data_IF_201358674610
#
_entry.id   IF_201358674610
#
_cell.length_a   1.000
_cell.length_b   1.000
_cell.length_c   1.000
_cell.angle_alpha   90.00
_cell.angle_beta   90.00
_cell.angle_gamma   90.00
#
_symmetry.space_group_name_H-M   'P 1'
#
loop_
_entity.id
_entity.type
_entity.pdbx_description
1 polymer ?
#
# COMPACT_ATOMS: atom_id res chain seq x y z
N UNK A 1 -2.75 -5.65 0.88
CA UNK A 1 -2.19 -5.02 2.24
C UNK A 1 -2.02 -5.87 3.17
N UNK A 2 -0.28 -5.89 2.76
CA UNK A 2 0.65 -7.02 3.38
C UNK A 2 0.37 -6.15 5.52
N UNK A 3 0.88 -6.65 6.63
CA UNK A 3 1.00 -6.32 7.47
C UNK A 3 2.88 -6.79 7.79
N UNK A 4 3.40 -5.88 9.05
CA UNK A 4 4.33 -6.41 9.66
C UNK A 4 4.06 -5.90 10.98
N UNK A 5 4.71 -6.61 12.06
CA UNK A 5 4.82 -6.32 13.36
C UNK A 5 6.17 -6.81 13.52
N UNK A 6 6.75 -6.08 14.28
CA UNK A 6 8.45 -6.06 14.82
C UNK A 6 8.97 -6.60 13.81
N UNK A 7 8.98 -5.95 12.41
CA UNK A 7 9.92 -6.22 11.12
C UNK A 7 9.52 -6.97 10.37
N UNK A 8 9.00 -8.60 10.85
CA UNK A 8 7.87 -9.32 10.39
C UNK A 8 6.59 -9.63 9.66
N UNK A 9 6.57 -10.48 8.72
CA UNK A 9 5.68 -10.54 8.09
C UNK A 9 4.36 -11.36 8.84
N UNK A 10 3.25 -10.35 8.84
CA UNK A 10 2.18 -11.22 9.78
C UNK A 10 0.63 -11.85 8.29
N UNK A 11 0.71 -12.37 8.05
CA UNK A 11 0.43 -13.24 6.72
C UNK A 11 -1.26 -13.52 7.32
N UNK A 12 -1.74 -13.46 8.88
CA UNK A 12 -3.17 -13.52 9.43
C UNK A 12 -3.46 -12.21 9.00
N UNK A 13 -3.03 -11.45 9.13
CA UNK A 13 -3.77 -9.87 8.83
C UNK A 13 -3.63 -9.28 7.87
N UNK A 14 -3.16 -10.24 6.56
CA UNK A 14 -3.22 -9.88 5.39
C UNK A 14 -5.04 -9.18 4.78
N UNK A 15 -5.23 -8.41 4.56
CA UNK A 15 -6.35 -8.35 3.30
C UNK A 15 -6.38 -7.68 2.18
N UNK A 16 -7.45 -8.75 1.62
CA UNK A 16 -7.12 -8.36 0.21
C UNK A 16 -8.37 -7.16 -0.44
N UNK A 17 -8.30 -6.30 -1.56
CA UNK A 17 -9.32 -5.23 -0.94
C UNK A 17 -9.83 -5.54 -2.94
N UNK A 18 -10.95 -5.97 -2.97
CA UNK A 18 -11.58 -5.87 -4.55
C UNK A 18 -11.93 -4.60 -4.57
N UNK A 19 -11.48 -3.96 -5.47
CA UNK A 19 -11.45 -2.99 -5.76
C UNK A 19 -12.84 -2.71 -6.64
N UNK A 20 -13.91 -1.47 -6.64
CA UNK A 20 -15.16 -1.77 -7.15
C UNK A 20 -14.98 -0.76 -8.05
N UNK A 21 -13.89 0.11 -8.71
CA UNK A 21 -13.59 0.82 -9.68
C UNK A 21 -13.92 0.24 -11.30
N UNK A 22 -15.30 0.54 -11.95
CA UNK A 22 -15.39 0.15 -13.62
C UNK A 22 -14.64 0.28 -14.74
N UNK A 23 -14.14 1.57 -14.42
CA UNK A 23 -13.50 2.62 -15.45
C UNK A 23 -12.20 1.43 -15.83
N UNK A 24 -10.80 2.18 -16.41
CA UNK A 24 -9.51 2.06 -16.34
C UNK A 24 -8.72 2.29 -15.22
N UNK A 25 -7.85 1.12 -14.65
CA UNK A 25 -7.39 1.31 -13.45
C UNK A 25 -6.16 2.84 -13.19
N UNK A 26 -6.59 3.74 -11.79
CA UNK A 26 -6.52 4.61 -11.77
C UNK A 26 -6.19 4.07 -10.11
N UNK A 27 -4.29 4.13 -9.64
CA UNK A 27 -3.85 4.35 -8.65
C UNK A 27 -4.07 4.90 -8.01
N UNK A 28 -4.39 6.59 -8.04
CA UNK A 28 -5.09 7.27 -6.90
C UNK A 28 -5.98 6.93 -6.27
N UNK A 29 -7.53 6.45 -6.89
CA UNK A 29 -8.40 6.09 -6.66
C UNK A 29 -8.37 4.90 -5.67
N UNK A 30 -7.86 3.92 -6.23
CA UNK A 30 -7.62 2.48 -5.46
C UNK A 30 -6.66 2.84 -4.21
N UNK A 31 -6.22 3.49 -4.40
CA UNK A 31 -5.10 4.23 -2.92
C UNK A 31 -6.24 4.43 -1.52
N UNK A 32 -7.08 5.59 -1.81
CA UNK A 32 -7.82 6.19 -1.78
C UNK A 32 -9.32 5.34 -1.32
N UNK A 33 -9.45 4.76 -1.81
CA UNK A 33 -10.49 3.38 -1.61
C UNK A 33 -10.62 2.46 -0.48
N UNK A 34 -8.41 1.89 -0.66
CA UNK A 34 -8.40 0.99 0.12
C UNK A 34 -8.21 1.45 1.53
N UNK A 35 -7.49 2.68 1.39
CA UNK A 35 -7.53 3.40 2.88
C UNK A 35 -8.77 3.95 3.46
N UNK A 36 -9.66 4.35 2.84
CA UNK A 36 -10.73 4.32 3.46
C UNK A 36 -11.47 3.20 4.10
N UNK A 37 -11.45 2.49 3.07
CA UNK A 37 -12.29 0.83 3.93
C UNK A 37 -11.50 0.61 4.96
N UNK A 38 -10.51 0.17 5.05
CA UNK A 38 -9.19 0.41 5.74
C UNK A 38 -9.64 0.70 7.12
N UNK A 39 -10.35 2.14 7.32
CA UNK A 39 -10.11 2.92 8.52
C UNK A 39 -11.48 2.40 8.47
N UNK A 40 -12.70 2.09 7.91
CA UNK A 40 -13.77 2.03 8.11
C UNK A 40 -14.13 0.62 9.19
N UNK A 41 -13.22 -0.22 9.22
CA UNK A 41 -12.95 -1.20 10.56
C UNK A 41 -12.40 -0.99 11.55
N UNK A 42 -12.91 -1.90 12.69
CA UNK A 42 -12.26 -1.84 13.77
C UNK A 42 -10.91 -2.79 13.90
N UNK A 43 -10.27 -2.72 12.71
CA UNK A 43 -8.77 -3.47 12.54
C UNK A 43 -8.06 -2.13 13.40
N UNK A 44 -6.81 -3.60 14.15
CA UNK A 44 -5.68 -2.59 14.72
C UNK A 44 -5.15 -1.37 14.04
N UNK A 45 -4.87 -0.27 14.82
CA UNK A 45 -3.95 1.04 14.11
C UNK A 45 -2.37 0.81 14.14
N UNK A 46 -2.22 0.66 12.80
CA UNK A 46 -0.68 0.62 13.08
C UNK A 46 -0.08 2.09 13.13
N UNK A 47 1.22 1.67 13.64
CA UNK A 47 2.20 3.45 13.31
C UNK A 47 2.80 3.50 12.64
N UNK A 48 2.35 2.94 11.56
CA UNK A 48 3.02 3.83 10.22
C UNK A 48 2.34 3.10 9.00
N UNK A 49 2.18 3.79 8.17
CA UNK A 49 1.42 3.53 6.69
C UNK A 49 2.74 3.55 5.61
N UNK A 50 2.72 2.12 4.50
CA UNK A 50 3.65 2.12 4.01
C UNK A 50 3.03 2.48 2.42
N UNK A 51 3.39 2.80 1.65
CA UNK A 51 2.32 2.86 -0.11
C UNK A 51 3.44 2.76 -0.68
N UNK A 52 3.49 1.47 -1.98
CA UNK A 52 4.24 1.57 -3.06
C UNK A 52 3.86 2.66 -3.96
N UNK A 53 4.36 3.65 -4.34
CA UNK A 53 4.28 5.03 -4.90
C UNK A 53 4.78 5.88 -4.55
N UNK A 54 4.70 6.81 -5.70
CA UNK A 54 5.18 8.27 -5.37
C UNK A 54 5.09 9.39 -4.56
N UNK A 55 4.99 10.51 -4.89
CA UNK A 55 4.67 12.04 -4.28
C UNK A 55 3.06 11.93 -4.45
N UNK A 56 2.68 11.85 -5.77
CA UNK A 56 1.01 12.05 -5.98
C UNK A 56 0.21 10.81 -5.05
N UNK A 57 1.02 9.33 -5.04
CA UNK A 57 0.05 8.62 -3.88
C UNK A 57 -0.07 9.18 -2.53
N UNK A 58 1.40 9.96 -2.61
CA UNK A 58 1.29 10.37 -1.04
C UNK A 58 0.54 11.49 -0.53
N UNK A 59 0.12 12.24 -1.88
CA UNK A 59 -0.70 13.26 -1.53
C UNK A 59 -2.10 12.43 -1.33
N UNK A 60 -2.59 11.52 -2.19
CA UNK A 60 -3.73 11.08 -2.05
C UNK A 60 -4.10 10.03 -0.95
N UNK A 61 -2.87 9.38 -0.45
CA UNK A 61 -3.22 8.84 0.50
C UNK A 61 -3.33 9.37 2.42
N UNK A 62 -2.95 10.85 2.13
CA UNK A 62 -2.61 12.01 3.51
C UNK A 62 -4.05 12.81 3.01
N UNK A 63 -5.01 12.84 2.15
CA UNK A 63 -6.57 12.92 1.75
C UNK A 63 -7.21 12.18 2.21
N UNK A 64 -6.86 10.97 1.97
CA UNK A 64 -7.96 9.42 2.66
C UNK A 64 -7.72 9.81 3.85
N UNK A 65 -6.65 9.72 4.53
CA UNK A 65 -6.49 9.54 5.86
C UNK A 65 -7.21 11.04 6.96
N UNK A 66 -7.21 12.09 6.33
CA UNK A 66 -7.68 13.48 6.67
C UNK A 66 -9.23 13.30 6.63
N UNK A 67 -9.74 12.60 5.43
CA UNK A 67 -11.62 12.21 5.33
C UNK A 67 -11.44 11.13 6.60
N UNK A 68 -10.65 9.94 6.86
CA UNK A 68 -11.25 9.47 7.97
C UNK A 68 -10.61 9.82 9.24
N UNK A 69 -10.50 11.23 9.58
CA UNK A 69 -9.93 11.27 10.99
C UNK A 69 -8.95 11.12 11.19
N UNK A 70 -7.67 10.10 10.73
CA UNK A 70 -6.74 9.73 11.03
C UNK A 70 -5.24 10.24 10.95
N UNK A 71 -4.97 10.17 11.99
CA UNK A 71 -3.35 10.96 11.84
C UNK A 71 -2.13 10.03 12.53
N UNK A 72 -1.98 9.37 11.20
CA UNK A 72 -0.77 8.13 11.20
C UNK A 72 0.11 8.75 10.43
N UNK A 73 1.94 8.35 10.69
CA UNK A 73 2.71 8.63 9.88
C UNK A 73 2.43 7.78 8.32
N UNK A 74 2.58 8.69 7.01
CA UNK A 74 2.36 7.84 5.87
C UNK A 74 3.62 7.78 5.03
N UNK A 75 4.44 6.85 4.71
CA UNK A 75 5.55 7.25 3.45
C UNK A 75 5.12 6.39 2.38
N UNK A 76 5.37 6.92 1.58
CA UNK A 76 5.72 5.90 -0.19
C UNK A 76 7.21 6.06 -0.49
N UNK A 77 6.90 4.64 -0.85
CA UNK A 77 8.43 4.53 -1.43
C UNK A 77 8.83 4.25 -3.24
N UNK A 78 8.92 5.07 -4.07
CA UNK A 78 9.12 5.44 -4.94
C UNK A 78 10.20 4.09 -5.72
N UNK A 79 10.18 2.77 -6.75
CA UNK A 79 10.69 1.97 -7.06
C UNK A 79 12.32 2.33 -8.17
N UNK A 80 11.74 3.88 -8.48
CA UNK A 80 13.21 4.32 -9.20
C UNK A 80 14.02 4.68 -7.79
N UNK A 81 14.91 4.33 -7.61
CA UNK A 81 16.03 4.71 -6.88
C UNK A 81 15.64 4.43 -5.30
N UNK A 82 15.01 3.92 -4.91
CA UNK A 82 14.46 3.92 -3.48
C UNK A 82 13.87 4.88 -2.53
N UNK A 83 13.68 5.89 -3.10
CA UNK A 83 13.26 7.44 -2.80
C UNK A 83 11.96 7.32 -1.77
N UNK A 84 12.01 7.80 -0.79
CA UNK A 84 11.20 7.57 0.47
C UNK A 84 10.24 8.74 0.69
N UNK A 85 9.09 9.01 0.51
CA UNK A 85 8.51 10.54 0.49
C UNK A 85 7.97 10.49 2.08
N UNK A 86 7.67 11.18 2.28
CA UNK A 86 7.24 11.84 3.38
C UNK A 86 6.12 13.07 3.59
N UNK A 87 5.20 13.50 4.15
CA UNK A 87 4.64 14.85 4.74
C UNK A 87 5.99 15.93 5.12
N UNK A 88 5.55 16.80 4.76
CA UNK A 88 6.19 18.02 4.80
C UNK A 88 8.09 18.25 4.55
N UNK A 89 8.01 17.65 3.59
CA UNK A 89 9.27 17.60 3.11
C UNK A 89 8.84 17.33 1.62
N UNK A 90 9.82 18.58 0.67
CA UNK A 90 10.18 18.96 -0.75
C UNK A 90 10.78 17.96 -1.31
N UNK A 91 11.87 17.33 -0.70
CA UNK A 91 12.88 16.43 -1.50
C UNK A 91 12.57 15.25 -0.58
N UNK A 92 12.91 13.59 -1.66
CA UNK A 92 12.44 12.60 -0.92
C UNK A 92 13.72 12.36 -0.38
N UNK A 93 13.66 11.43 0.63
CA UNK A 93 14.78 10.59 1.97
C UNK A 93 15.16 9.57 0.95
N UNK A 94 16.52 9.49 0.46
CA UNK A 94 17.62 8.33 0.02
C UNK A 94 18.33 7.88 1.51
N UNK A 95 18.11 6.47 1.45
CA UNK A 95 18.41 5.82 2.22
C UNK A 95 19.90 4.94 2.09
N UNK A 96 20.94 4.73 2.48
CA UNK A 96 21.43 3.77 2.07
C UNK A 96 21.45 2.13 1.68
N UNK A 97 21.88 1.82 1.10
CA UNK A 97 21.62 0.40 0.35
C UNK A 97 22.03 -0.61 1.54
N UNK A 98 22.83 -0.51 2.62
CA UNK A 98 23.20 -1.34 3.91
C UNK A 98 22.23 -1.07 4.69
N UNK A 99 21.30 0.05 5.18
CA UNK A 99 20.97 0.58 6.06
C UNK A 99 19.38 -0.27 6.11
N UNK A 100 19.66 -0.39 7.80
CA UNK A 100 18.23 -1.95 7.76
C UNK A 100 17.26 -1.00 7.67
N UNK A 101 16.88 -0.21 7.90
CA UNK A 101 15.57 0.99 7.49
C UNK A 101 15.05 0.62 5.90
N UNK A 102 16.18 0.81 5.36
CA UNK A 102 15.80 0.96 3.85
C UNK A 102 15.21 -0.70 3.29
N UNK A 103 15.97 -1.40 3.54
CA UNK A 103 15.64 -2.82 3.70
C UNK A 103 14.88 -3.24 4.37
N UNK A 104 14.06 -2.96 5.20
CA UNK A 104 13.13 -3.09 6.02
C UNK A 104 11.80 -2.48 5.23
N UNK A 105 11.44 -1.26 4.83
CA UNK A 105 10.72 -0.53 3.66
C UNK A 105 10.54 -1.51 2.33
N UNK A 106 12.16 -1.73 1.97
CA UNK A 106 11.52 -2.10 1.24
C UNK A 106 11.16 -3.77 0.54
N UNK A 107 11.34 -4.54 1.93
CA UNK A 107 10.78 -5.96 2.62
C UNK A 107 8.81 -5.82 2.26
N UNK A 108 8.92 -4.29 3.20
CA UNK A 108 7.28 -4.55 3.12
C UNK A 108 6.78 -4.05 1.95
N UNK A 109 7.04 -3.11 1.19
CA UNK A 109 6.53 -3.25 -0.68
C UNK A 109 7.12 -4.04 -1.48
N UNK A 110 7.90 -5.13 -1.41
CA UNK A 110 7.99 -6.58 -2.08
C UNK A 110 7.13 -7.43 -1.63
N UNK A 111 6.90 -7.25 -0.51
CA UNK A 111 6.05 -8.26 0.23
C UNK A 111 4.45 -7.71 -0.26
N UNK A 112 3.73 -6.65 0.02
CA UNK A 112 2.62 -5.70 -0.23
C UNK A 112 2.37 -6.25 -2.14
N UNK A 113 3.26 -6.52 -2.85
CA UNK A 113 3.46 -6.26 -4.59
C UNK A 113 3.20 -7.46 -4.60
N UNK A 114 3.99 -8.28 -4.11
CA UNK A 114 3.89 -10.43 -4.37
C UNK A 114 2.56 -10.27 -3.62
N UNK A 115 1.92 -10.24 -2.49
CA UNK A 115 0.53 -10.34 -2.46
C UNK A 115 -0.83 -9.99 -3.27
N UNK A 116 -0.30 -8.69 -3.52
CA UNK A 116 -1.21 -8.03 -4.80
C UNK A 116 -1.24 -8.77 -5.76
N UNK A 117 0.26 -8.96 -6.44
CA UNK A 117 -0.15 -9.89 -7.59
C UNK A 117 -0.55 -11.29 -7.72
N UNK A 118 0.00 -12.36 -6.49
CA UNK A 118 -0.98 -13.26 -6.65
C UNK A 118 -2.02 -13.26 -6.28
N UNK A 119 -2.88 -12.36 -5.65
CA UNK A 119 -4.58 -11.83 -5.84
C UNK A 119 -4.96 -11.50 -6.84
N UNK A 120 -4.25 -10.68 -7.70
CA UNK A 120 -4.87 -10.48 -9.23
C UNK A 120 -4.76 -11.60 -10.21
N UNK A 121 -3.68 -12.59 -10.44
CA UNK A 121 -3.40 -13.93 -10.98
C UNK A 121 -4.63 -14.77 -10.24
N UNK A 122 -5.07 -14.88 -9.62
CA UNK A 122 -6.38 -15.56 -8.72
C UNK A 122 -7.66 -14.98 -8.98
N UNK A 123 -8.14 -13.72 -9.86
CA UNK A 123 -8.95 -13.16 -9.67
C UNK A 123 -9.27 -13.49 -11.87
N UNK A 124 -7.95 -13.45 -12.45
CA UNK A 124 -7.61 -13.38 -13.53
C UNK A 124 -8.21 -14.47 -13.85
N UNK A 125 -7.81 -15.67 -13.46
CA UNK A 125 -8.66 -17.20 -13.56
C UNK A 125 -9.33 -17.37 -13.56
N UNK A 126 -9.95 -16.57 -12.54
CA UNK A 126 -12.01 -16.79 -11.69
C UNK A 126 -12.76 -16.78 -12.85
N UNK A 127 -12.15 -15.36 -13.86
CA UNK A 127 -12.86 -14.82 -14.72
C UNK A 127 -12.60 -15.47 -15.99
N UNK A 128 -11.56 -16.05 -16.23
CA UNK A 128 -11.62 -17.20 -17.49
C UNK A 128 -12.55 -18.11 -17.27
N UNK A 129 -12.02 -18.83 -16.48
CA UNK A 129 -13.55 -19.93 -15.93
C UNK A 129 -14.66 -19.51 -15.93
N UNK A 130 -15.59 -18.33 -15.37
CA UNK A 130 -16.56 -17.84 -15.55
C UNK A 130 -17.34 -17.43 -17.29
N UNK A 131 -16.50 -17.27 -17.80
CA UNK A 131 -16.42 -17.35 -19.40
C UNK A 131 -16.60 -18.36 -20.42
N UNK A 132 -16.37 -19.28 -19.86
CA UNK A 132 -16.57 -20.85 -20.61
C UNK A 132 -16.96 -21.65 -20.22
N UNK A 133 -17.54 -21.09 -18.84
CA UNK A 133 -18.98 -21.92 -18.49
C UNK A 133 -19.94 -20.93 -18.80
#
# INVERSE_FOLDING_TARGET
>A
MAVFENGISQKSEYRKFRIKFKNSPDDYKMIREVLIRRFKNSWPIPDIIVIDGGKGQLSTALSALKESGIKIPVITIAKKFEEIYYAGKLLPLRLDKKSPARQLIQATRDEAHRFALSYHRLLRAKKLYEKIA
#
